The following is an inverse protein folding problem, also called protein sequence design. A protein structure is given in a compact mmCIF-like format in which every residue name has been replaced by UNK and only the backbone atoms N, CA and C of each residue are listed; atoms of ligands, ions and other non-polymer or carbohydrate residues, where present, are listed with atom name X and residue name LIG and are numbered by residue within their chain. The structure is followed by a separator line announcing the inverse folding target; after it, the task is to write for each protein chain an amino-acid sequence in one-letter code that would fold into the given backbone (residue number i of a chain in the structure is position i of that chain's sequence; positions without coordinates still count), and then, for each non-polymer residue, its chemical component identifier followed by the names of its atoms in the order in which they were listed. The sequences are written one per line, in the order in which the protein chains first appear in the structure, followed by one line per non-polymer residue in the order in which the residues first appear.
data_IF_340202393610
#
_entry.id   IF_340202393610
#
_cell.length_a   1.000
_cell.length_b   1.000
_cell.length_c   1.000
_cell.angle_alpha   90.00
_cell.angle_beta   90.00
_cell.angle_gamma   90.00
#
_symmetry.space_group_name_H-M   'P 1'
#
loop_
_entity.id
_entity.type
_entity.pdbx_description
1 polymer ?
#
# COMPACT_ATOMS: atom_id res chain seq x y z
N UNK A 1 -24.47 -22.09 1.44
CA UNK A 1 -24.17 -20.96 2.83
C UNK A 1 -25.04 -20.90 3.85
N UNK A 2 -25.90 -21.92 3.68
CA UNK A 2 -27.05 -22.25 4.87
C UNK A 2 -27.01 -23.60 6.09
N UNK A 3 -25.75 -24.38 5.71
CA UNK A 3 -25.78 -25.51 6.58
C UNK A 3 -24.63 -25.61 7.60
N UNK A 4 -24.52 -24.62 7.88
CA UNK A 4 -23.45 -23.94 8.63
C UNK A 4 -23.76 -23.42 9.94
N UNK A 5 -24.85 -22.74 9.82
CA UNK A 5 -25.94 -22.00 10.82
C UNK A 5 -26.68 -22.47 11.80
N UNK A 6 -26.90 -24.33 11.12
CA UNK A 6 -27.66 -24.90 11.83
C UNK A 6 -27.10 -26.10 13.10
N UNK A 7 -25.81 -26.25 12.53
CA UNK A 7 -24.90 -26.79 13.27
C UNK A 7 -24.12 -25.97 14.72
N UNK A 8 -24.15 -24.85 14.58
CA UNK A 8 -24.25 -23.62 15.57
C UNK A 8 -25.24 -23.61 16.35
N UNK A 9 -26.35 -23.69 15.97
CA UNK A 9 -27.62 -23.06 16.66
C UNK A 9 -27.64 -24.18 17.59
N UNK A 10 -27.44 -25.56 17.08
CA UNK A 10 -27.71 -26.51 18.35
C UNK A 10 -26.88 -27.05 19.59
N UNK A 11 -25.48 -26.66 19.36
CA UNK A 11 -24.49 -26.19 19.80
C UNK A 11 -24.61 -25.62 20.81
N UNK A 12 -25.66 -24.34 20.76
CA UNK A 12 -26.16 -22.95 21.74
C UNK A 12 -27.31 -23.56 22.69
N UNK A 13 -27.97 -24.82 21.59
CA UNK A 13 -28.89 -25.16 22.44
C UNK A 13 -28.83 -26.24 23.26
N UNK A 14 -27.29 -27.26 23.41
CA UNK A 14 -27.70 -28.16 24.21
C UNK A 14 -26.63 -27.76 25.55
N UNK A 15 -25.75 -26.44 25.47
CA UNK A 15 -25.32 -25.93 26.36
C UNK A 15 -26.17 -25.47 27.11
N UNK A 16 -27.50 -24.87 27.23
CA UNK A 16 -27.70 -23.88 27.79
C UNK A 16 -28.93 -24.64 28.59
N UNK A 17 -29.25 -25.75 28.94
CA UNK A 17 -30.04 -26.72 29.42
C UNK A 17 -29.70 -27.41 30.78
N UNK A 18 -28.30 -26.80 31.92
CA UNK A 18 -27.48 -26.96 32.81
C UNK A 18 -27.87 -25.75 33.95
N UNK A 19 -28.57 -24.61 33.02
CA UNK A 19 -28.72 -23.19 33.86
C UNK A 19 -29.61 -22.71 34.34
N UNK A 20 -30.24 -23.64 35.09
CA UNK A 20 -31.65 -23.83 36.25
C UNK A 20 -31.07 -22.83 37.57
N UNK A 21 -31.54 -21.67 37.58
CA UNK A 21 -31.90 -20.77 38.96
C UNK A 21 -30.44 -21.15 39.89
N UNK A 22 -29.84 -20.32 39.94
CA UNK A 22 -29.39 -19.75 41.54
C UNK A 22 -28.97 -18.09 41.35
N UNK A 23 -29.71 -17.62 40.97
CA UNK A 23 -29.20 -15.88 41.07
C UNK A 23 -29.10 -15.51 42.62
N UNK A 24 -27.94 -15.65 43.67
CA UNK A 24 -27.86 -15.06 44.78
C UNK A 24 -25.94 -15.03 44.63
N UNK A 25 -25.37 -13.58 44.61
CA UNK A 25 -24.55 -13.26 45.55
C UNK A 25 -22.84 -13.64 44.56
N UNK A 26 -22.43 -12.46 44.24
CA UNK A 26 -21.03 -12.30 44.66
C UNK A 26 -19.75 -13.79 43.79
N UNK A 27 -19.22 -12.16 42.59
CA UNK A 27 -17.77 -12.68 42.38
C UNK A 27 -17.68 -13.55 41.42
N UNK A 28 -17.94 -13.89 40.43
CA UNK A 28 -17.33 -14.91 39.48
C UNK A 28 -15.49 -14.82 39.21
N UNK A 29 -14.70 -14.92 39.98
CA UNK A 29 -13.68 -15.22 40.09
C UNK A 29 -13.68 -16.02 38.86
N UNK A 30 -13.19 -16.16 37.19
CA UNK A 30 -12.66 -16.82 36.51
C UNK A 30 -11.31 -17.21 37.01
N UNK A 31 -11.23 -18.63 37.36
CA UNK A 31 -10.04 -19.53 38.12
C UNK A 31 -9.72 -19.76 36.21
N UNK A 32 -8.59 -19.34 35.56
CA UNK A 32 -7.86 -19.85 34.67
C UNK A 32 -7.14 -20.88 34.43
N UNK A 33 -7.23 -21.80 35.59
CA UNK A 33 -6.61 -23.29 35.70
C UNK A 33 -7.30 -24.22 34.86
N UNK A 34 -6.50 -24.35 33.70
CA UNK A 34 -6.71 -25.49 32.49
C UNK A 34 -5.49 -25.06 31.67
N UNK A 35 -4.91 -26.11 30.81
CA UNK A 35 -3.88 -26.48 29.83
C UNK A 35 -4.33 -25.88 28.81
N UNK A 36 -6.17 -25.83 28.79
CA UNK A 36 -7.13 -25.84 27.55
C UNK A 36 -7.01 -24.55 26.76
N UNK A 37 -6.91 -23.33 27.76
CA UNK A 37 -7.04 -22.25 26.98
C UNK A 37 -5.78 -21.50 26.01
N UNK A 38 -4.79 -22.31 26.53
CA UNK A 38 -3.52 -22.20 25.72
C UNK A 38 -3.10 -23.03 24.88
N UNK A 39 -3.40 -24.52 24.54
CA UNK A 39 -3.47 -25.08 23.76
C UNK A 39 -4.49 -24.30 22.00
N UNK A 40 -5.48 -23.92 22.66
CA UNK A 40 -6.66 -22.89 21.82
C UNK A 40 -6.07 -21.64 21.50
N UNK A 41 -5.08 -21.07 22.39
CA UNK A 41 -4.58 -20.23 21.75
C UNK A 41 -3.12 -20.50 20.75
N UNK A 42 -2.75 -20.92 20.89
CA UNK A 42 -1.67 -21.45 19.99
C UNK A 42 -1.94 -22.07 18.54
N UNK A 43 -3.34 -22.83 18.52
CA UNK A 43 -3.79 -23.66 17.42
C UNK A 43 -4.36 -22.02 16.56
N UNK A 44 -4.99 -21.06 17.23
CA UNK A 44 -5.29 -19.92 16.50
C UNK A 44 -4.61 -19.00 16.11
N UNK A 45 -3.25 -18.82 16.61
CA UNK A 45 -2.05 -18.09 16.64
C UNK A 45 -1.29 -19.24 15.10
N UNK A 46 -1.26 -20.18 15.40
CA UNK A 46 -0.78 -20.80 13.92
C UNK A 46 -2.18 -20.94 12.72
N UNK A 47 -3.05 -20.98 12.78
CA UNK A 47 -3.74 -20.72 11.87
C UNK A 47 -3.99 -19.23 11.13
N UNK A 48 -3.19 -18.00 11.94
CA UNK A 48 -3.25 -16.86 11.73
C UNK A 48 -2.14 -16.48 10.68
N UNK A 49 -0.98 -17.63 10.17
CA UNK A 49 0.24 -17.27 9.63
C UNK A 49 0.26 -17.96 8.35
N UNK A 50 -1.23 -18.23 7.85
CA UNK A 50 -1.30 -18.36 6.41
C UNK A 50 -0.68 -17.27 5.63
N UNK A 51 0.67 -17.08 5.73
CA UNK A 51 1.48 -16.15 4.91
C UNK A 51 1.27 -16.71 3.24
N UNK A 52 0.62 -15.82 2.58
CA UNK A 52 0.29 -15.80 1.42
C UNK A 52 1.82 -15.76 0.55
N UNK A 53 2.50 -16.73 0.17
CA UNK A 53 3.88 -16.25 -0.37
C UNK A 53 2.89 -15.65 -1.66
N UNK A 54 3.37 -14.02 -1.85
CA UNK A 54 3.13 -12.88 -2.82
C UNK A 54 4.47 -13.90 -3.76
N UNK A 55 3.86 -14.11 -4.91
CA UNK A 55 5.17 -14.36 -6.31
C UNK A 55 5.66 -13.09 -6.33
N UNK A 56 6.61 -13.36 -6.26
CA UNK A 56 7.64 -11.87 -6.22
C UNK A 56 8.15 -11.57 -7.33
N UNK A 57 7.45 -10.16 -7.85
CA UNK A 57 7.53 -9.87 -9.20
C UNK A 57 9.34 -9.72 -9.29
N UNK A 58 9.86 -10.54 -10.27
CA UNK A 58 11.27 -10.47 -10.67
C UNK A 58 10.84 -9.99 -12.16
N UNK A 59 11.42 -8.70 -12.06
CA UNK A 59 11.10 -7.85 -13.55
C UNK A 59 12.42 -8.56 -15.12
N UNK A 60 11.95 -9.96 -15.04
CA UNK A 60 13.14 -10.49 -16.01
C UNK A 60 14.22 -11.54 -15.01
N UNK A 61 14.67 -12.68 -15.57
CA UNK A 61 15.72 -13.13 -15.20
C UNK A 61 16.82 -13.59 -15.97
N UNK A 62 16.66 -12.24 -17.16
CA UNK A 62 17.98 -12.46 -17.81
C UNK A 62 18.20 -11.16 -17.97
N UNK A 63 19.70 -10.45 -17.34
CA UNK A 63 19.72 -8.97 -17.60
C UNK A 63 19.92 -7.96 -18.78
N UNK A 64 20.20 -9.16 -19.58
CA UNK A 64 21.06 -8.34 -20.92
C UNK A 64 19.62 -8.45 -22.22
N UNK A 65 18.29 -8.51 -21.71
CA UNK A 65 16.78 -8.50 -22.08
C UNK A 65 15.89 -7.86 -20.99
N UNK A 66 15.08 -6.81 -21.93
CA UNK A 66 13.85 -6.70 -21.32
C UNK A 66 12.49 -7.75 -21.59
N UNK A 67 11.77 -8.17 -20.77
CA UNK A 67 10.82 -8.87 -20.74
C UNK A 67 9.76 -8.50 -21.98
N UNK A 68 9.54 -9.01 -22.63
CA UNK A 68 8.53 -8.69 -23.70
C UNK A 68 7.30 -8.56 -22.96
N UNK A 69 6.91 -8.40 -22.41
CA UNK A 69 5.26 -8.22 -21.44
C UNK A 69 5.64 -7.10 -20.35
N UNK A 70 6.86 -6.46 -20.44
CA UNK A 70 6.96 -5.50 -19.70
C UNK A 70 6.61 -3.73 -20.06
N UNK A 71 5.66 -3.08 -18.77
CA UNK A 71 4.67 -2.11 -19.78
C UNK A 71 5.78 -1.34 -20.15
N UNK A 72 5.44 -0.31 -20.94
CA UNK A 72 6.16 0.62 -21.33
C UNK A 72 4.96 2.24 -21.84
N UNK A 73 5.64 3.13 -21.71
CA UNK A 73 4.57 3.81 -22.06
C UNK A 73 4.94 4.58 -24.08
N UNK A 74 3.54 4.57 -24.53
CA UNK A 74 3.09 4.45 -25.73
C UNK A 74 3.29 6.02 -26.24
N UNK A 75 2.78 6.71 -25.64
CA UNK A 75 2.26 8.34 -25.60
C UNK A 75 2.78 8.86 -24.30
N UNK A 76 3.09 10.38 -24.79
CA UNK A 76 3.15 11.15 -23.12
C UNK A 76 2.34 12.34 -23.90
N UNK A 77 1.49 12.61 -22.65
CA UNK A 77 0.11 13.78 -23.46
C UNK A 77 0.83 14.94 -22.47
N UNK A 78 1.01 15.83 -22.83
CA UNK A 78 1.87 17.53 -22.31
C UNK A 78 0.54 17.56 -21.05
N UNK A 79 0.75 17.95 -19.73
CA UNK A 79 -0.14 18.89 -19.79
C UNK A 79 -0.30 20.60 -20.01
N UNK A 80 -1.47 20.97 -19.67
CA UNK A 80 -1.44 22.30 -20.51
C UNK A 80 -0.65 23.74 -20.23
N UNK A 81 0.04 22.85 -18.70
CA UNK A 81 1.10 24.08 -17.94
C UNK A 81 2.36 23.51 -18.40
N UNK A 82 3.29 22.51 -19.45
CA UNK A 82 4.41 22.31 -19.62
C UNK A 82 5.37 23.37 -19.39
N UNK A 83 4.80 24.07 -20.78
CA UNK A 83 5.58 25.37 -20.98
C UNK A 83 6.25 26.09 -19.84
N UNK A 84 5.21 26.88 -19.43
CA UNK A 84 5.44 27.01 -18.42
C UNK A 84 6.28 26.26 -16.92
N UNK A 85 5.82 24.98 -16.68
CA UNK A 85 6.88 24.64 -15.90
C UNK A 85 8.24 24.20 -16.38
N UNK A 86 8.26 24.01 -17.58
CA UNK A 86 10.02 23.66 -18.12
C UNK A 86 11.01 24.73 -18.44
N UNK A 87 10.08 25.98 -18.31
CA UNK A 87 10.73 27.05 -18.41
C UNK A 87 10.96 28.07 -17.19
N UNK A 88 10.22 27.70 -15.98
CA UNK A 88 10.17 28.20 -15.10
C UNK A 88 11.49 28.54 -14.13
N UNK A 89 11.77 29.59 -13.77
CA UNK A 89 13.38 30.59 -13.59
C UNK A 89 14.28 30.52 -14.95
N UNK A 90 13.59 30.63 -16.04
CA UNK A 90 14.43 30.83 -17.35
C UNK A 90 14.30 32.27 -17.60
N UNK A 91 14.80 33.41 -17.34
CA UNK A 91 14.92 34.58 -17.74
C UNK A 91 14.64 35.00 -19.06
N UNK A 92 13.74 36.37 -19.88
CA UNK A 92 13.62 36.32 -21.14
C UNK A 92 14.74 36.70 -21.74
N UNK A 93 15.19 37.39 -23.02
CA UNK A 93 14.86 36.20 -23.57
C UNK A 93 15.05 34.93 -23.79
N UNK A 94 14.35 33.89 -24.01
CA UNK A 94 14.79 32.52 -24.15
C UNK A 94 16.16 31.89 -25.30
N UNK A 95 16.37 31.07 -24.59
CA UNK A 95 18.01 30.80 -25.59
C UNK A 95 17.64 30.25 -26.61
N UNK A 96 17.93 29.94 -27.27
CA UNK A 96 17.24 29.24 -29.04
C UNK A 96 17.76 28.20 -28.81
N UNK A 97 18.71 27.39 -28.10
CA UNK A 97 18.66 25.84 -27.69
C UNK A 97 17.93 25.35 -26.74
N UNK A 98 16.76 25.69 -26.22
CA UNK A 98 16.21 25.27 -25.61
C UNK A 98 14.60 24.82 -26.09
N UNK A 99 14.62 24.75 -27.91
CA UNK A 99 13.63 24.34 -28.70
C UNK A 99 13.74 22.44 -28.20
N UNK A 100 14.48 21.77 -27.87
CA UNK A 100 14.29 20.26 -27.48
C UNK A 100 13.33 20.35 -26.56
N UNK A 101 12.54 21.04 -25.74
CA UNK A 101 11.99 21.44 -24.52
C UNK A 101 10.46 20.98 -25.19
N UNK A 102 10.35 20.78 -26.21
CA UNK A 102 8.84 20.83 -27.00
C UNK A 102 9.35 18.93 -27.28
N UNK A 103 9.67 18.53 -27.74
CA UNK A 103 10.02 16.76 -27.35
C UNK A 103 10.35 16.08 -26.63
N UNK A 104 10.59 16.95 -24.89
CA UNK A 104 10.57 16.21 -23.81
C UNK A 104 9.52 15.43 -23.60
N UNK A 105 9.79 13.86 -23.52
CA UNK A 105 8.70 13.31 -23.07
C UNK A 105 8.28 13.05 -21.76
N UNK A 106 8.00 11.86 -20.59
CA UNK A 106 7.79 11.67 -19.33
C UNK A 106 8.81 11.64 -18.62
N UNK A 107 10.54 11.92 -19.11
CA UNK A 107 11.55 11.92 -18.18
C UNK A 107 11.61 12.44 -17.06
N UNK A 108 12.35 12.30 -15.78
CA UNK A 108 12.86 13.07 -14.88
C UNK A 108 13.75 14.35 -15.13
N UNK A 109 13.64 15.53 -15.35
CA UNK A 109 14.76 16.05 -15.97
C UNK A 109 14.67 17.41 -14.93
N UNK A 110 15.85 18.06 -14.57
CA UNK A 110 15.89 19.57 -13.76
C UNK A 110 14.58 20.28 -14.61
N UNK A 111 14.23 20.25 -15.70
CA UNK A 111 13.61 21.12 -16.55
C UNK A 111 12.40 21.45 -15.80
N UNK A 112 11.50 20.08 -15.90
CA UNK A 112 10.41 20.05 -15.45
C UNK A 112 10.28 19.30 -14.09
N UNK A 113 11.09 19.34 -13.16
CA UNK A 113 10.84 19.09 -11.45
C UNK A 113 12.23 20.08 -10.49
N UNK A 114 11.53 20.35 -9.29
CA UNK A 114 12.31 20.95 -8.66
C UNK A 114 13.48 20.15 -7.58
N UNK A 115 14.91 20.69 -8.06
CA UNK A 115 15.67 20.40 -7.75
C UNK A 115 15.87 20.26 -6.14
N UNK A 116 17.38 20.14 -5.28
CA UNK A 116 17.74 20.59 -4.03
C UNK A 116 17.01 22.34 -3.83
N UNK A 117 17.04 22.17 -2.18
CA UNK A 117 16.61 23.78 -2.18
C UNK A 117 17.97 24.87 -1.45
N UNK A 118 17.75 25.67 -1.36
CA UNK A 118 18.74 26.66 -0.84
C UNK A 118 19.03 27.44 -2.14
N UNK A 119 20.53 27.19 -1.77
CA UNK A 119 21.73 27.92 -3.01
C UNK A 119 21.78 26.95 -3.81
N UNK A 120 21.27 25.96 -4.18
CA UNK A 120 20.96 24.80 -5.52
C UNK A 120 19.71 25.30 -5.77
N UNK A 121 19.21 25.92 -5.27
CA UNK A 121 17.61 26.29 -6.22
C UNK A 121 17.69 27.23 -7.12
N UNK A 122 18.89 26.70 -8.11
CA UNK A 122 19.17 27.89 -9.62
C UNK A 122 17.99 28.22 -9.96
N UNK A 123 17.05 27.80 -9.85
CA UNK A 123 15.48 27.94 -10.97
C UNK A 123 14.47 28.31 -9.98
N UNK A 124 14.53 28.77 -8.67
CA UNK A 124 13.48 29.49 -7.72
C UNK A 124 12.39 28.92 -7.51
N UNK A 125 12.56 27.49 -7.57
CA UNK A 125 11.07 26.48 -7.13
C UNK A 125 10.73 26.31 -6.10
N UNK A 126 11.45 26.98 -5.14
CA UNK A 126 10.96 26.33 -3.58
C UNK A 126 10.75 27.89 -3.08
N UNK A 127 10.77 28.70 -3.39
CA UNK A 127 10.02 30.36 -3.29
C UNK A 127 8.89 30.40 -2.40
N UNK A 128 8.14 29.53 -1.93
CA UNK A 128 7.01 29.66 -1.52
C UNK A 128 8.12 29.15 0.21
N UNK A 129 8.57 29.79 0.88
CA UNK A 129 8.70 29.94 2.23
C UNK A 129 8.93 31.64 2.66
#
# INVERSE_FOLDING_TARGET
MAAIGALLADLWHASNRRFGCWWRKGGFQMSFTGKVPWLACVVVLALAHSAVAQDVFIAGVQPDRRPEDAPHVTAFVKPANWNERVMHGIAEPHPSGLGFMADQGAWYTPFNHPGMTGHYDIRNWHQAD
#
